data_IF_589799294812
#
_entry.id   IF_589799294812
#
_cell.length_a   1.000
_cell.length_b   1.000
_cell.length_c   1.000
_cell.angle_alpha   90.00
_cell.angle_beta   90.00
_cell.angle_gamma   90.00
#
_symmetry.space_group_name_H-M   'P 1'
#
loop_
_entity.id
_entity.type
_entity.pdbx_description
1 polymer ?
#
# COMPACT_ATOMS: atom_id res chain seq x y z
N UNK A 1 9.88 16.51 13.84
CA UNK A 1 9.60 15.89 12.22
C UNK A 1 10.37 14.99 11.62
N UNK A 2 9.64 13.81 11.65
CA UNK A 2 10.23 12.56 11.30
C UNK A 2 11.59 12.10 10.34
N UNK A 3 12.18 11.52 10.52
CA UNK A 3 12.95 10.66 9.06
C UNK A 3 12.61 9.27 8.81
N UNK A 4 12.34 8.94 7.65
CA UNK A 4 11.82 7.46 7.90
C UNK A 4 13.28 7.25 6.46
N UNK A 5 13.37 6.30 6.70
CA UNK A 5 14.81 5.88 5.90
C UNK A 5 13.59 4.39 4.55
N UNK A 6 14.21 4.77 3.77
CA UNK A 6 14.23 3.08 3.07
C UNK A 6 15.33 2.82 1.73
N UNK A 7 15.89 1.82 1.59
CA UNK A 7 16.71 1.34 0.63
C UNK A 7 16.31 1.96 -0.86
N UNK A 8 17.36 2.92 -1.18
CA UNK A 8 16.83 2.93 -3.17
C UNK A 8 17.96 2.52 -3.88
N UNK A 9 17.23 2.64 -4.80
CA UNK A 9 17.85 1.48 -6.13
C UNK A 9 18.09 1.92 -7.69
N UNK A 10 18.35 2.68 -8.20
CA UNK A 10 18.35 3.18 -9.77
C UNK A 10 18.75 2.08 -10.80
N UNK A 11 17.68 1.87 -11.42
CA UNK A 11 17.82 0.54 -12.25
C UNK A 11 17.70 1.62 -13.92
N UNK A 12 18.57 0.97 -15.12
CA UNK A 12 18.33 1.35 -16.21
C UNK A 12 17.20 0.15 -16.99
N UNK A 13 16.48 0.01 -17.69
CA UNK A 13 15.92 -0.76 -18.30
C UNK A 13 15.17 0.16 -19.75
N UNK A 14 15.47 -0.64 -20.80
CA UNK A 14 14.86 0.12 -22.00
C UNK A 14 15.64 1.71 -22.54
N UNK A 15 16.78 1.81 -21.51
CA UNK A 15 17.05 3.32 -21.69
C UNK A 15 16.22 4.21 -21.12
N UNK A 16 15.39 4.00 -20.34
CA UNK A 16 14.10 5.02 -18.98
C UNK A 16 15.44 4.10 -18.40
N UNK A 17 15.71 5.03 -16.71
CA UNK A 17 15.98 5.29 -15.21
C UNK A 17 14.79 4.81 -14.59
N UNK A 18 14.57 3.99 -13.30
CA UNK A 18 13.82 4.00 -13.13
C UNK A 18 14.55 3.93 -11.54
N UNK A 19 13.92 4.52 -10.36
CA UNK A 19 14.12 4.79 -8.89
C UNK A 19 12.90 3.95 -8.04
N UNK A 20 13.74 2.76 -7.30
CA UNK A 20 12.85 2.14 -6.95
C UNK A 20 13.47 2.19 -5.24
N UNK A 21 11.99 2.09 -4.33
CA UNK A 21 12.48 2.06 -2.92
C UNK A 21 11.90 0.51 -2.34
N UNK A 22 12.68 -0.09 -1.65
CA UNK A 22 12.24 -1.59 -1.50
C UNK A 22 12.18 -1.39 0.11
N UNK A 23 11.16 -1.88 0.28
CA UNK A 23 10.45 -2.02 1.73
C UNK A 23 11.44 -3.26 2.56
N UNK A 24 11.09 -3.45 3.48
CA UNK A 24 11.67 -4.76 4.20
C UNK A 24 10.44 -5.50 4.15
N UNK A 25 10.53 -6.68 4.21
CA UNK A 25 9.87 -7.71 4.37
C UNK A 25 9.30 -7.91 5.50
N UNK A 26 7.93 -7.75 5.64
CA UNK A 26 7.30 -7.34 7.11
C UNK A 26 6.12 -8.86 6.70
N UNK A 27 6.34 -9.84 8.15
CA UNK A 27 5.67 -11.02 8.40
C UNK A 27 3.97 -10.33 8.46
N UNK A 28 3.09 -10.76 7.82
CA UNK A 28 1.75 -10.85 7.94
C UNK A 28 1.26 -10.01 6.85
N UNK A 29 1.67 -9.37 5.60
CA UNK A 29 1.54 -8.77 5.06
C UNK A 29 1.00 -9.56 3.65
N UNK A 30 0.19 -9.41 3.14
CA UNK A 30 -0.91 -10.38 1.95
C UNK A 30 -1.31 -9.12 1.29
N UNK A 31 -0.90 -9.07 0.00
CA UNK A 31 -1.73 -8.41 -0.91
C UNK A 31 -2.54 -9.48 -1.99
N UNK A 32 -3.75 -9.60 -2.15
CA UNK A 32 -4.57 -10.45 -2.44
C UNK A 32 -5.83 -9.77 -3.14
N UNK A 33 -6.56 -10.83 -3.71
CA UNK A 33 -7.54 -10.52 -4.48
C UNK A 33 -8.66 -11.15 -3.87
N UNK A 34 -9.60 -9.93 -3.13
CA UNK A 34 -10.45 -10.24 -2.18
C UNK A 34 -12.04 -10.65 -2.79
N UNK A 35 -12.08 -9.81 -4.49
CA UNK A 35 -13.46 -10.35 -5.12
C UNK A 35 -12.70 -10.37 -6.61
N UNK A 36 -12.35 -11.48 -6.69
CA UNK A 36 -11.63 -11.44 -8.83
C UNK A 36 -12.98 -11.68 -9.47
N UNK A 37 -14.57 -10.90 -8.93
CA UNK A 37 -15.14 -10.80 -10.06
C UNK A 37 -15.36 -9.47 -10.15
N UNK A 38 -15.05 -8.76 -9.03
CA UNK A 38 -15.00 -6.59 -9.15
C UNK A 38 -13.31 -6.01 -8.76
N UNK A 39 -12.58 -6.96 -9.33
CA UNK A 39 -11.54 -6.53 -9.61
C UNK A 39 -10.65 -5.74 -8.35
N UNK A 40 -11.04 -6.34 -6.73
CA UNK A 40 -10.85 -5.69 -6.07
C UNK A 40 -9.80 -6.07 -5.01
N UNK A 41 -8.35 -5.61 -5.20
CA UNK A 41 -7.76 -6.06 -5.09
C UNK A 41 -6.79 -5.31 -3.36
N UNK A 42 -6.59 -6.30 -2.29
CA UNK A 42 -6.36 -5.46 -1.03
C UNK A 42 -4.96 -5.39 -0.69
N UNK A 43 -4.82 -5.14 0.86
CA UNK A 43 -3.21 -5.43 1.30
C UNK A 43 -3.87 -5.48 2.93
N UNK A 44 -3.82 -6.81 3.60
CA UNK A 44 -4.27 -7.02 4.65
C UNK A 44 -3.15 -7.20 5.66
N UNK A 45 -2.98 -6.78 7.04
CA UNK A 45 -1.87 -7.36 7.52
C UNK A 45 -1.60 -6.17 8.99
N UNK A 46 -1.14 -6.01 9.88
CA UNK A 46 -0.44 -6.28 11.02
C UNK A 46 -0.94 -4.01 11.12
N UNK A 47 -0.78 -3.90 12.40
CA UNK A 47 -0.72 -2.34 12.32
C UNK A 47 1.14 -1.95 12.05
N UNK A 48 2.00 -2.93 11.96
CA UNK A 48 3.14 -2.71 11.00
C UNK A 48 3.79 -2.29 9.49
N UNK A 49 2.19 -3.21 9.04
CA UNK A 49 2.02 -2.98 7.40
C UNK A 49 1.43 -1.93 7.29
N UNK A 50 0.52 -1.48 8.07
CA UNK A 50 -0.04 -0.17 7.73
C UNK A 50 0.71 1.00 7.91
N UNK A 51 1.39 0.95 8.95
CA UNK A 51 2.74 1.82 9.42
C UNK A 51 3.37 2.10 7.72
N UNK A 52 4.19 0.77 7.30
CA UNK A 52 4.38 0.83 6.12
C UNK A 52 3.99 1.75 5.25
N UNK A 53 2.60 0.76 4.57
CA UNK A 53 1.71 1.91 3.49
C UNK A 53 1.25 3.26 3.97
N UNK A 54 1.12 3.54 5.25
CA UNK A 54 1.31 5.05 5.45
C UNK A 54 2.39 5.71 4.88
N UNK A 55 3.94 5.43 5.23
CA UNK A 55 4.76 6.00 4.50
C UNK A 55 4.72 5.68 3.07
N UNK A 56 4.24 4.60 2.51
CA UNK A 56 4.63 4.62 1.03
C UNK A 56 3.66 5.05 0.15
N UNK A 57 2.85 6.04 0.52
CA UNK A 57 1.66 6.84 0.52
C UNK A 57 2.34 8.11 0.70
N UNK A 58 2.80 8.46 1.72
CA UNK A 58 3.24 9.54 2.03
C UNK A 58 4.42 10.17 0.80
N UNK A 59 5.81 8.93 0.21
CA UNK A 59 6.62 9.01 -0.28
C UNK A 59 6.07 9.35 -1.75
N UNK A 60 4.92 8.75 -2.25
CA UNK A 60 4.60 8.58 -3.66
C UNK A 60 3.69 9.83 -3.54
N UNK A 61 2.87 10.71 -2.83
CA UNK A 61 2.87 12.32 -2.57
C UNK A 61 3.81 13.07 -2.79
N UNK A 62 4.99 12.74 -1.84
CA UNK A 62 5.82 13.62 -2.53
C UNK A 62 6.95 13.48 -3.27
N UNK A 63 7.01 12.27 -3.93
CA UNK A 63 8.36 11.94 -5.04
C UNK A 63 7.71 10.73 -5.65
N UNK A 64 6.45 11.87 -6.79
CA UNK A 64 5.62 10.41 -7.85
C UNK A 64 6.53 10.24 -8.99
N UNK A 65 7.66 10.03 -9.03
CA UNK A 65 8.31 9.48 -9.81
C UNK A 65 9.09 8.16 -9.08
N UNK A 66 9.06 7.93 -8.07
CA UNK A 66 8.94 7.05 -7.60
C UNK A 66 8.36 5.25 -7.69
N UNK A 67 8.84 4.34 -7.61
CA UNK A 67 8.27 3.01 -7.27
C UNK A 67 8.84 2.34 -5.93
N UNK A 68 6.87 1.68 -5.38
CA UNK A 68 7.56 1.19 -4.14
C UNK A 68 6.85 0.08 -4.02
N UNK A 69 7.86 -0.77 -3.68
CA UNK A 69 8.29 -2.53 -4.00
C UNK A 69 8.41 -2.84 -2.54
N UNK A 70 7.36 -3.46 -2.10
CA UNK A 70 7.02 -4.46 -1.06
C UNK A 70 7.25 -6.03 -1.05
N UNK A 71 8.07 -7.04 -0.99
CA UNK A 71 7.97 -8.32 -1.31
C UNK A 71 7.83 -9.07 -0.56
N UNK A 72 6.23 -8.38 -0.36
CA UNK A 72 5.45 -9.32 0.81
C UNK A 72 4.70 -10.97 0.09
N UNK A 73 5.11 -11.10 -1.10
CA UNK A 73 5.03 -12.53 -1.02
C UNK A 73 4.89 -13.88 -0.53
N UNK A 74 4.61 -14.34 0.19
CA UNK A 74 4.30 -15.39 1.76
C UNK A 74 3.74 -16.48 1.56
N UNK A 75 3.94 -17.42 2.60
CA UNK A 75 2.34 -18.56 2.56
C UNK A 75 1.73 -17.88 3.49
N UNK A 76 0.31 -18.24 3.33
CA UNK A 76 -1.21 -17.79 3.82
C UNK A 76 -1.40 -18.19 5.29
N UNK A 77 -2.47 -18.44 5.94
CA UNK A 77 -2.58 -19.38 6.95
C UNK A 77 -3.89 -19.96 6.70
N UNK A 78 -3.40 -21.24 6.56
CA UNK A 78 -4.53 -22.66 5.81
C UNK A 78 -5.66 -22.41 5.40
N UNK A 79 -6.15 -21.55 4.96
CA UNK A 79 -7.62 -21.31 4.17
C UNK A 79 -7.49 -19.73 3.44
N UNK A 80 -6.59 -19.25 4.23
CA UNK A 80 -6.60 -17.10 4.28
C UNK A 80 -5.48 -17.27 3.52
N UNK A 81 -5.43 -16.45 2.65
CA UNK A 81 -4.38 -15.61 1.72
C UNK A 81 -3.41 -16.42 0.89
N UNK A 82 -4.52 -17.72 0.27
CA UNK A 82 -3.09 -18.84 -0.07
C UNK A 82 -2.87 -18.46 -1.48
N UNK A 83 -3.43 -17.04 -2.16
CA UNK A 83 -3.14 -16.91 -3.34
C UNK A 83 -3.03 -14.93 -2.79
N UNK A 84 -1.68 -14.98 -3.11
CA UNK A 84 -1.06 -13.87 -2.34
C UNK A 84 0.06 -13.10 -3.56
N UNK A 85 -0.03 -11.82 -3.55
CA UNK A 85 1.65 -11.41 -4.10
C UNK A 85 2.56 -10.42 -3.67
N UNK A 86 3.44 -9.94 -4.35
CA UNK A 86 4.41 -9.26 -4.22
C UNK A 86 3.75 -7.76 -4.34
N UNK A 87 3.98 -6.83 -3.58
CA UNK A 87 3.10 -5.23 -3.93
C UNK A 87 4.03 -4.57 -4.70
N UNK A 88 3.34 -3.31 -5.52
CA UNK A 88 4.20 -2.49 -6.64
C UNK A 88 3.37 -1.45 -5.93
N UNK A 89 3.45 -0.12 -5.81
CA UNK A 89 2.82 1.04 -5.45
C UNK A 89 3.99 1.71 -6.36
N UNK A 90 3.02 2.57 -7.44
CA UNK A 90 3.73 3.91 -7.97
C UNK A 90 2.57 4.90 -8.86
N UNK A 91 3.10 5.91 -9.28
CA UNK A 91 1.88 6.51 -9.68
C UNK A 91 2.06 7.15 -11.53
N UNK A 92 1.31 6.97 -11.92
CA UNK A 92 0.93 7.11 -13.58
C UNK A 92 2.11 8.00 -14.02
N UNK A 93 2.77 8.94 -13.02
CA UNK A 93 4.05 9.73 -13.82
C UNK A 93 5.37 8.81 -13.92
N UNK A 94 5.51 7.93 -13.32
CA UNK A 94 6.42 6.68 -13.49
C UNK A 94 6.44 5.69 -15.03
N UNK A 95 5.02 5.87 -15.15
CA UNK A 95 4.58 5.51 -17.07
C UNK A 95 5.32 3.60 -16.97
N UNK A 96 5.79 2.86 -16.21
CA UNK A 96 6.36 1.78 -15.77
C UNK A 96 5.22 0.73 -16.98
N UNK A 97 6.19 0.55 -17.83
CA UNK A 97 5.50 -0.54 -18.13
C UNK A 97 5.69 -1.88 -17.65
N UNK A 98 4.65 -2.85 -17.36
CA UNK A 98 4.37 -3.66 -15.68
C UNK A 98 5.44 -5.14 -16.25
N UNK A 99 5.51 -5.45 -17.66
CA UNK A 99 6.21 -6.54 -18.18
C UNK A 99 7.47 -6.47 -18.10
N UNK A 100 8.20 -4.98 -17.68
CA UNK A 100 9.85 -4.64 -17.55
C UNK A 100 9.96 -4.96 -16.23
N UNK A 101 9.11 -5.28 -15.12
CA UNK A 101 8.86 -5.35 -13.75
C UNK A 101 10.21 -6.49 -13.75
N UNK A 102 9.78 -7.95 -14.08
CA UNK A 102 10.75 -8.98 -13.72
C UNK A 102 12.30 -8.51 -14.14
N UNK A 103 12.65 -7.47 -15.20
CA UNK A 103 13.88 -7.56 -15.51
C UNK A 103 14.63 -6.46 -14.61
N UNK A 104 13.37 -5.53 -13.81
CA UNK A 104 14.11 -4.30 -12.96
C UNK A 104 14.22 -4.90 -11.77
N UNK A 105 13.19 -6.14 -11.06
CA UNK A 105 13.47 -6.79 -9.76
C UNK A 105 14.72 -7.56 -9.99
N UNK A 106 15.46 -8.11 -11.05
CA UNK A 106 16.42 -8.89 -10.86
C UNK A 106 17.65 -7.49 -11.08
N UNK A 107 17.39 -6.67 -11.28
CA UNK A 107 18.67 -5.53 -11.29
C UNK A 107 18.76 -5.04 -9.53
N UNK A 108 17.84 -5.26 -8.67
CA UNK A 108 17.57 -4.74 -7.24
C UNK A 108 18.66 -5.41 -6.66
N UNK A 109 19.97 -5.08 -7.12
CA UNK A 109 21.31 -5.75 -6.16
C UNK A 109 21.95 -4.44 -5.79
N UNK A 110 23.15 -5.20 -5.03
CA UNK A 110 24.02 -4.09 -4.41
C UNK A 110 24.89 -3.48 -5.78
N UNK A 111 25.38 -3.59 -6.87
CA UNK A 111 25.15 -2.86 -7.74
C UNK A 111 24.77 -1.83 -7.97
N UNK A 112 23.05 -1.95 -8.42
CA UNK A 112 22.37 -0.99 -8.03
C UNK A 112 21.71 -0.04 -7.34
N UNK A 113 22.15 -0.28 -6.02
CA UNK A 113 21.71 0.11 -4.61
C UNK A 113 22.35 2.10 -4.42
N UNK A 114 21.59 2.68 -4.83
CA UNK A 114 22.04 4.07 -3.93
C UNK A 114 22.76 4.56 -2.60
N UNK A 115 21.89 4.11 -2.14
CA UNK A 115 21.78 4.46 -0.87
C UNK A 115 20.37 4.11 -0.08
N UNK A 116 20.02 5.03 0.88
CA UNK A 116 18.97 5.35 1.51
C UNK A 116 17.79 6.46 1.14
N UNK A 117 16.71 6.61 0.37
CA UNK A 117 16.01 7.53 0.32
C UNK A 117 15.37 7.90 1.84
N UNK A 118 15.26 9.54 2.21
CA UNK A 118 15.11 9.96 3.52
C UNK A 118 13.46 10.63 3.11
N UNK A 119 12.67 10.30 3.55
CA UNK A 119 11.42 11.29 3.82
C UNK A 119 11.54 11.54 4.95
N UNK A 120 11.54 12.68 4.65
CA UNK A 120 11.17 13.99 5.84
C UNK A 120 9.47 14.24 6.32
N UNK A 121 9.50 13.24 6.88
CA UNK A 121 7.80 12.72 7.18
C UNK A 121 7.19 14.13 8.34
N UNK A 122 6.17 14.88 6.92
CA UNK A 122 5.29 15.68 8.16
C UNK A 122 4.18 15.49 7.92
N UNK A 123 3.58 14.54 8.61
CA UNK A 123 1.95 14.21 8.70
C UNK A 123 1.17 15.06 8.56
N UNK A 124 0.94 16.25 9.69
CA UNK A 124 0.22 17.25 9.81
C UNK A 124 0.34 18.62 8.50
N UNK A 125 1.20 18.01 7.30
CA UNK A 125 1.23 18.93 6.45
C UNK A 125 0.26 18.00 5.31
N UNK A 126 0.22 16.75 5.49
CA UNK A 126 -0.48 15.89 4.94
C UNK A 126 -1.86 15.94 5.00
N UNK A 127 -1.95 15.95 6.20
CA UNK A 127 -3.71 15.95 6.81
C UNK A 127 -4.17 16.95 6.77
N UNK A 128 -3.35 18.19 6.72
CA UNK A 128 -4.31 19.48 6.30
C UNK A 128 -4.27 19.78 5.08
N UNK A 129 -3.24 19.28 4.03
CA UNK A 129 -4.03 19.39 2.75
C UNK A 129 -5.26 18.15 2.69
N UNK A 130 -5.47 17.13 3.30
CA UNK A 130 -6.60 16.39 2.97
C UNK A 130 -7.59 16.80 3.41
N UNK A 131 -7.68 17.35 4.72
CA UNK A 131 -8.57 18.10 5.15
C UNK A 131 -9.04 18.86 4.87
N UNK A 132 -8.24 20.13 4.19
CA UNK A 132 -9.00 21.43 3.07
C UNK A 132 -9.26 21.42 1.97
N UNK A 133 -8.45 20.54 0.94
CA UNK A 133 -8.68 19.68 -0.13
C UNK A 133 -9.47 19.21 -0.82
N UNK A 134 -9.24 17.71 -0.35
CA UNK A 134 -9.78 16.86 -0.59
C UNK A 134 -11.23 16.43 0.06
N UNK A 135 -11.03 16.86 1.58
CA UNK A 135 -12.48 17.09 1.95
C UNK A 135 -13.09 17.82 2.17
N UNK A 136 -14.24 18.89 1.41
CA UNK A 136 -14.67 19.88 1.13
C UNK A 136 -16.42 19.08 1.03
N UNK A 137 -17.09 19.42 2.55
CA UNK A 137 -18.86 18.90 2.99
C UNK A 137 -18.65 17.74 3.33
N UNK A 138 -18.28 17.57 4.61
CA UNK A 138 -19.23 16.73 5.58
C UNK A 138 -20.17 17.64 6.37
N UNK A 139 -21.66 17.88 5.89
CA UNK A 139 -22.81 18.33 6.23
C UNK A 139 -23.62 17.55 7.39
N UNK A 140 -23.28 16.60 6.98
CA UNK A 140 -24.00 15.23 7.97
C UNK A 140 -22.85 14.28 8.48
N UNK A 141 -23.23 13.67 9.58
CA UNK A 141 -22.60 13.12 10.82
C UNK A 141 -22.78 11.54 10.44
N UNK A 142 -23.81 10.84 9.57
CA UNK A 142 -23.82 9.63 9.28
C UNK A 142 -23.16 8.97 7.46
N UNK A 143 -23.02 10.34 6.70
CA UNK A 143 -22.54 9.59 5.23
C UNK A 143 -21.37 9.03 4.91
N UNK A 144 -21.03 8.33 4.34
CA UNK A 144 -20.27 7.35 4.03
C UNK A 144 -19.27 8.57 3.19
N UNK A 145 -17.57 8.68 3.57
CA UNK A 145 -16.59 9.56 2.67
C UNK A 145 -16.87 9.94 1.54
N UNK A 146 -18.54 10.07 0.48
CA UNK A 146 -18.44 10.49 -0.56
C UNK A 146 -17.33 11.40 -1.34
N UNK A 147 -16.07 11.06 -1.71
CA UNK A 147 -15.25 11.80 -2.74
C UNK A 147 -16.52 12.12 -3.97
N UNK A 148 -17.26 13.24 -3.72
CA UNK A 148 -18.30 13.68 -4.41
C UNK A 148 -17.48 15.08 -5.39
N UNK A 149 -16.86 14.95 -5.90
CA UNK A 149 -16.20 16.16 -6.46
C UNK A 149 -15.11 15.72 -7.65
N UNK A 150 -15.31 16.36 -8.64
CA UNK A 150 -14.60 15.97 -10.09
C UNK A 150 -13.24 15.13 -9.42
N UNK A 151 -12.47 15.70 -8.05
CA UNK A 151 -10.93 14.87 -7.52
C UNK A 151 -11.49 13.31 -7.74
N UNK A 152 -12.74 12.42 -7.29
CA UNK A 152 -13.10 11.47 -7.27
C UNK A 152 -12.79 10.70 -8.59
N UNK A 153 -13.29 11.65 -9.67
CA UNK A 153 -13.69 11.06 -10.79
C UNK A 153 -12.12 11.10 -11.44
N UNK A 154 -11.33 11.95 -11.05
CA UNK A 154 -9.53 12.12 -11.41
C UNK A 154 -8.91 10.98 -11.12
N UNK A 155 -9.31 10.09 -9.32
CA UNK A 155 -9.02 9.27 -8.84
C UNK A 155 -9.34 8.00 -9.73
N UNK A 156 -10.37 7.76 -10.11
CA UNK A 156 -11.10 6.90 -10.59
C UNK A 156 -10.27 6.36 -11.98
N UNK A 157 -9.92 7.80 -12.54
CA UNK A 157 -9.25 7.61 -13.93
C UNK A 157 -7.78 7.14 -13.94
N UNK A 158 -7.26 7.58 -12.69
CA UNK A 158 -5.64 7.23 -12.72
C UNK A 158 -5.43 6.28 -11.66
N UNK A 159 -6.19 5.33 -11.50
CA UNK A 159 -6.30 4.20 -10.42
C UNK A 159 -5.92 3.35 -11.63
N UNK A 160 -5.34 2.42 -11.19
CA UNK A 160 -5.00 0.96 -12.18
C UNK A 160 -4.69 -0.11 -10.75
N UNK A 161 -5.27 -1.42 -10.92
CA UNK A 161 -5.11 -2.69 -10.59
C UNK A 161 -4.56 -3.68 -11.31
N UNK A 162 -3.57 -4.41 -11.57
CA UNK A 162 -3.27 -5.24 -12.45
C UNK A 162 -1.84 -6.62 -11.72
N UNK A 163 -2.14 -7.98 -11.82
CA UNK A 163 -1.52 -9.28 -11.48
C UNK A 163 -0.88 -9.54 -12.66
N UNK A 164 0.30 -9.23 -12.42
CA UNK A 164 1.12 -10.26 -13.44
C UNK A 164 2.51 -10.60 -13.02
N UNK A 165 1.53 -12.06 -13.11
CA UNK A 165 2.54 -13.55 -12.23
C UNK A 165 2.37 -12.81 -10.75
N UNK A 166 3.88 -13.26 -10.10
CA UNK A 166 3.68 -13.06 -8.49
C UNK A 166 3.82 -11.58 -7.88
N UNK A 167 3.21 -10.79 -9.16
CA UNK A 167 3.13 -9.24 -8.98
C UNK A 167 1.84 -8.37 -8.62
N UNK A 168 1.59 -8.01 -8.00
CA UNK A 168 -0.21 -7.14 -7.92
C UNK A 168 0.79 -5.64 -8.13
N UNK A 169 0.23 -4.44 -8.84
CA UNK A 169 0.61 -3.48 -9.26
C UNK A 169 -0.35 -2.59 -8.87
N UNK A 170 -0.63 -1.69 -7.99
CA UNK A 170 -1.53 -0.90 -7.91
C UNK A 170 -0.99 0.72 -8.20
N UNK A 171 -1.25 1.08 -8.87
CA UNK A 171 -0.84 3.12 -9.49
C UNK A 171 -1.94 3.46 -9.26
N UNK A 172 -1.50 4.73 -8.33
CA UNK A 172 -2.22 5.93 -7.90
C UNK A 172 -2.20 7.45 -8.32
N UNK A 173 -2.73 8.04 -8.14
CA UNK A 173 -2.75 9.75 -8.32
C UNK A 173 -2.09 9.70 -7.08
N UNK A 174 -1.79 11.38 -7.40
CA UNK A 174 -0.83 11.62 -6.50
C UNK A 174 -1.80 12.32 -5.20
N UNK A 175 -3.16 12.42 -5.29
CA UNK A 175 -4.07 13.23 -4.92
C UNK A 175 -4.81 12.08 -3.88
N UNK A 176 -4.67 10.36 -4.33
CA UNK A 176 -4.97 9.43 -4.24
C UNK A 176 -4.56 8.99 -2.80
N UNK A 177 -2.79 8.88 -3.48
CA UNK A 177 -1.74 8.57 -2.22
C UNK A 177 -2.31 9.41 -1.07
N UNK A 178 -2.52 10.70 -1.36
CA UNK A 178 -2.76 12.17 -0.10
C UNK A 178 -4.02 11.01 0.45
N UNK A 179 -5.20 10.65 0.20
CA UNK A 179 -6.04 10.15 0.61
C UNK A 179 -6.37 8.67 1.36
N UNK A 180 -5.25 8.03 0.70
CA UNK A 180 -5.26 6.96 1.31
C UNK A 180 -4.41 7.09 2.55
N UNK A 181 -3.01 7.85 2.37
CA UNK A 181 -2.00 8.31 3.38
C UNK A 181 -3.31 8.77 5.06
N UNK A 182 -3.86 9.96 4.67
CA UNK A 182 -4.65 10.14 5.80
C UNK A 182 -5.64 9.20 6.14
N UNK A 183 -6.14 8.27 5.56
CA UNK A 183 -7.39 7.16 6.06
C UNK A 183 -6.36 6.67 6.60
N UNK A 184 -5.63 5.87 6.44
CA UNK A 184 -4.74 4.87 7.14
C UNK A 184 -3.65 5.27 8.56
N UNK A 185 -3.69 6.54 8.01
CA UNK A 185 -3.09 7.30 9.64
C UNK A 185 -4.10 7.64 10.69
N UNK A 186 -5.28 7.94 10.25
CA UNK A 186 -6.71 8.17 11.21
C UNK A 186 -6.63 6.73 11.86
N UNK A 187 -7.04 5.71 11.26
CA UNK A 187 -7.42 3.91 11.40
C UNK A 187 -5.80 4.02 12.36
N UNK A 188 -5.37 3.80 12.22
CA UNK A 188 -3.89 3.42 13.01
C UNK A 188 -3.82 4.26 14.38
N UNK A 189 -4.23 5.85 14.56
CA UNK A 189 -4.34 6.21 15.68
C UNK A 189 -5.51 5.87 16.11
N UNK A 190 -6.68 5.79 15.52
CA UNK A 190 -7.76 5.00 16.08
C UNK A 190 -7.90 3.31 16.50
N UNK A 191 -6.60 2.42 15.93
CA UNK A 191 -6.21 1.05 15.99
C UNK A 191 -6.30 1.18 17.73
N UNK A 192 -7.06 0.40 18.07
CA UNK A 192 -6.85 -0.31 19.53
C UNK A 192 -6.83 -1.65 19.31
N UNK A 193 -5.58 -2.33 19.75
CA UNK A 193 -5.38 -3.84 19.90
C UNK A 193 -6.06 -4.15 21.11
N UNK A 194 -7.52 -4.70 20.71
CA UNK A 194 -8.43 -5.35 21.55
C UNK A 194 -8.87 -7.00 21.19
N UNK A 195 -10.19 -7.14 21.48
CA UNK A 195 -10.30 -8.33 21.41
C UNK A 195 -10.97 -8.94 19.81
N UNK A 196 -10.95 -8.14 18.83
CA UNK A 196 -11.45 -8.27 18.17
C UNK A 196 -10.66 -8.53 16.73
N UNK A 197 -11.09 -9.40 15.31
CA UNK A 197 -10.58 -9.60 14.19
C UNK A 197 -9.25 -8.52 14.07
N UNK A 198 -9.68 -7.18 13.93
CA UNK A 198 -8.97 -6.44 12.67
C UNK A 198 -10.05 -4.88 12.86
N UNK A 199 -9.61 -3.69 12.71
CA UNK A 199 -10.41 -2.64 12.26
C UNK A 199 -10.16 -2.20 10.13
N UNK A 200 -11.05 -2.15 9.76
CA UNK A 200 -11.14 -1.84 8.05
C UNK A 200 -10.41 -0.47 8.11
N UNK A 201 -10.02 -0.55 6.87
CA UNK A 201 -8.85 0.41 6.49
C UNK A 201 -9.02 0.88 4.96
N UNK A 202 -8.20 1.89 4.32
CA UNK A 202 -8.75 1.90 3.18
C UNK A 202 -8.36 1.48 1.87
N UNK A 203 -6.72 0.09 3.02
CA UNK A 203 -6.57 -0.62 1.63
C UNK A 203 -6.97 -2.05 2.28
N UNK A 204 -7.86 -2.75 3.13
CA UNK A 204 -7.99 -3.52 3.52
C UNK A 204 -8.82 -3.68 4.95
N UNK A 205 -7.43 -5.00 5.85
CA UNK A 205 -8.22 -5.12 7.08
C UNK A 205 -6.63 -5.13 7.74
N UNK A 206 -6.59 -4.07 9.02
CA UNK A 206 -5.16 -3.67 9.99
C UNK A 206 -5.80 -4.81 10.90
N UNK A 207 -4.88 -6.23 10.63
CA UNK A 207 -5.22 -7.08 11.66
C UNK A 207 -4.49 -7.33 13.03
N UNK A 208 -5.60 -7.83 13.72
CA UNK A 208 -5.23 -8.10 15.59
C UNK A 208 -4.07 -9.34 15.31
N UNK A 209 -3.33 -9.01 17.03
CA UNK A 209 -2.55 -10.43 17.32
C UNK A 209 -4.08 -11.66 17.27
N UNK A 210 -4.42 -11.22 18.00
CA UNK A 210 -6.04 -12.28 18.46
C UNK A 210 -6.71 -12.83 16.89
N UNK A 211 -6.92 -11.88 15.92
CA UNK A 211 -6.92 -12.02 14.46
C UNK A 211 -6.14 -12.98 13.80
N UNK A 212 -4.90 -13.05 14.02
CA UNK A 212 -4.11 -13.76 13.39
C UNK A 212 -4.00 -15.34 14.13
N UNK A 213 -4.09 -15.50 15.24
CA UNK A 213 -4.39 -15.94 16.59
C UNK A 213 -5.45 -17.29 16.42
N UNK A 214 -6.60 -16.33 16.14
CA UNK A 214 -7.66 -17.43 15.80
C UNK A 214 -7.42 -18.28 14.27
N UNK A 215 -7.37 -17.29 13.52
CA UNK A 215 -6.58 -18.20 11.56
C UNK A 215 -6.11 -19.36 12.02
N UNK A 216 -4.86 -19.14 12.95
CA UNK A 216 -4.02 -20.11 13.12
C UNK A 216 -4.81 -21.42 13.53
N UNK A 217 -5.59 -21.28 14.51
CA UNK A 217 -6.42 -22.39 15.65
C UNK A 217 -7.39 -22.85 14.70
N UNK A 218 -7.78 -21.95 13.57
CA UNK A 218 -9.01 -22.26 12.87
C UNK A 218 -8.21 -23.91 11.22
N UNK A 219 -6.73 -22.82 10.73
CA UNK A 219 -6.01 -23.55 10.05
C UNK A 219 -5.38 -24.89 10.39
N UNK A 220 -5.07 -25.05 11.88
CA UNK A 220 -4.90 -26.27 12.73
C UNK A 220 -6.14 -27.27 13.03
N UNK A 221 -7.62 -26.31 12.80
CA UNK A 221 -8.32 -27.68 12.92
C UNK A 221 -8.70 -27.98 11.58
N UNK A 222 -8.58 -27.46 10.81
CA UNK A 222 -9.03 -27.79 9.20
C UNK A 222 -8.36 -28.90 8.91
N UNK A 223 -6.77 -28.90 9.27
CA UNK A 223 -5.58 -30.06 9.24
C UNK A 223 -6.31 -31.51 9.68
N UNK A 224 -7.25 -31.80 10.60
CA UNK A 224 -7.41 -32.77 11.23
C UNK A 224 -8.58 -33.89 10.77
#
# INVERSE_FOLDING_TARGET
MDKFKVEEFRVVEKGKEYSVLVFPKIEYMWAFDDNPEEDCYMVDGTAEVYSALKYAMAILAEASDKIIYFPCKQNGIGRYYNTNYNLILCTPKVQLRRSFWISIRRKLNSGNKTGNYVLRYNRKKLDDFCEKTLMIESRRPESKLVLRTEVGKKIEKAHLEEVLGDNLFIVLGKEECIHNHYLIAKDLDEYCAGDDYGAWSAMGWIITQKGLKNMKERADQDRK
#
